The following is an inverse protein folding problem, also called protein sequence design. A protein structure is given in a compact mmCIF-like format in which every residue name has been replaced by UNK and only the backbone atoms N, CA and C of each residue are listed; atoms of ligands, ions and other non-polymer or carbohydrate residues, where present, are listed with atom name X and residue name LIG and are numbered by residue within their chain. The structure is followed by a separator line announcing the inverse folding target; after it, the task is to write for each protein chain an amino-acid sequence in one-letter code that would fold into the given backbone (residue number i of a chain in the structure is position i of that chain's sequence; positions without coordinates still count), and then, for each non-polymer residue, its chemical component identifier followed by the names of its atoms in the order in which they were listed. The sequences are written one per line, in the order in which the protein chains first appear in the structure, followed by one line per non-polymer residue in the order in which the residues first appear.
data_IF_108473833958
#
_entry.id   IF_108473833958
#
_cell.length_a   1.000
_cell.length_b   1.000
_cell.length_c   1.000
_cell.angle_alpha   90.00
_cell.angle_beta   90.00
_cell.angle_gamma   90.00
#
_symmetry.space_group_name_H-M   'P 1'
#
loop_
_entity.id
_entity.type
_entity.pdbx_description
1 polymer ?
#
# COMPACT_ATOMS: atom_id res chain seq x y z
N UNK A 1 1.18 -24.01 -21.59
CA UNK A 1 2.44 -23.88 -22.06
C UNK A 1 3.30 -24.16 -20.83
N UNK A 2 4.27 -25.14 -20.54
CA UNK A 2 5.11 -24.88 -19.11
C UNK A 2 6.30 -24.51 -19.88
N UNK A 3 6.27 -23.09 -19.35
CA UNK A 3 8.12 -22.64 -19.65
C UNK A 3 9.03 -22.95 -19.33
N UNK A 4 10.23 -23.68 -20.06
CA UNK A 4 11.13 -24.49 -19.78
C UNK A 4 11.71 -24.02 -18.38
N UNK A 5 12.25 -24.62 -17.39
CA UNK A 5 12.67 -24.66 -16.15
C UNK A 5 14.07 -23.65 -15.62
N UNK A 6 14.36 -23.06 -16.82
CA UNK A 6 15.69 -22.21 -16.83
C UNK A 6 15.00 -20.63 -17.10
N UNK A 7 13.75 -20.27 -17.48
CA UNK A 7 13.22 -19.14 -17.24
C UNK A 7 12.52 -19.65 -15.95
N UNK A 8 11.87 -20.48 -15.39
CA UNK A 8 11.35 -20.19 -14.17
C UNK A 8 12.47 -19.81 -12.44
N UNK A 9 13.26 -20.36 -12.79
CA UNK A 9 13.97 -20.24 -11.74
C UNK A 9 14.47 -18.77 -11.72
N UNK A 10 14.60 -17.61 -12.61
CA UNK A 10 14.76 -16.51 -12.47
C UNK A 10 13.93 -15.52 -11.84
N UNK A 11 12.40 -16.04 -12.42
CA UNK A 11 11.35 -14.95 -11.88
C UNK A 11 10.62 -16.15 -10.29
N UNK A 12 11.32 -17.02 -9.86
CA UNK A 12 11.24 -17.24 -8.21
C UNK A 12 12.03 -16.33 -7.91
N UNK A 13 12.91 -15.73 -8.14
CA UNK A 13 13.66 -14.97 -7.37
C UNK A 13 13.51 -13.92 -7.72
N UNK A 14 12.71 -13.27 -8.56
CA UNK A 14 11.98 -11.86 -8.29
C UNK A 14 11.09 -11.79 -7.85
N UNK A 15 9.74 -13.02 -7.25
CA UNK A 15 8.10 -12.93 -6.58
C UNK A 15 9.40 -13.09 -5.04
N UNK A 16 10.08 -13.46 -4.59
CA UNK A 16 11.06 -13.30 -3.73
C UNK A 16 11.39 -11.91 -3.32
N UNK A 17 12.00 -10.95 -4.14
CA UNK A 17 11.68 -9.27 -4.07
C UNK A 17 10.82 -8.83 -3.82
N UNK A 18 9.62 -9.11 -4.64
CA UNK A 18 8.01 -8.52 -4.28
C UNK A 18 7.55 -8.76 -2.64
N UNK A 19 7.44 -7.10 -2.35
CA UNK A 19 7.28 -7.20 -0.36
C UNK A 19 5.74 -7.93 -0.67
N UNK A 20 5.21 -9.40 -0.58
CA UNK A 20 5.05 -10.16 -0.25
C UNK A 20 5.04 -11.14 0.86
N UNK A 21 5.24 -10.04 2.16
CA UNK A 21 6.13 -10.67 3.49
C UNK A 21 5.33 -11.85 3.32
N UNK A 22 3.95 -12.23 3.13
CA UNK A 22 3.35 -13.86 4.03
C UNK A 22 3.20 -14.64 2.29
N UNK A 23 3.88 -14.24 1.37
CA UNK A 23 3.63 -15.14 0.38
C UNK A 23 5.46 -15.81 0.30
N UNK A 24 6.06 -15.11 0.71
CA UNK A 24 7.75 -15.35 1.15
C UNK A 24 7.84 -16.20 2.61
N UNK A 25 7.16 -16.49 3.33
CA UNK A 25 7.13 -17.07 4.05
C UNK A 25 6.31 -18.26 4.65
N UNK A 26 5.06 -18.40 3.75
CA UNK A 26 4.28 -19.55 3.93
C UNK A 26 4.05 -19.63 1.82
N UNK A 27 3.92 -21.01 1.67
CA UNK A 27 2.85 -20.76 -0.06
C UNK A 27 1.70 -20.90 0.00
N UNK A 28 0.86 -20.15 -0.83
CA UNK A 28 0.27 -19.96 -0.77
C UNK A 28 -1.13 -20.97 -0.28
N UNK A 29 -0.67 -21.93 -0.85
CA UNK A 29 -0.94 -23.50 -1.13
C UNK A 29 -1.42 -23.99 0.30
N UNK A 30 -0.72 -23.70 1.22
CA UNK A 30 -0.82 -24.14 2.90
C UNK A 30 -1.23 -23.32 3.68
N UNK A 31 -2.00 -22.21 3.05
CA UNK A 31 -3.26 -20.58 4.14
C UNK A 31 -4.78 -21.69 3.45
N UNK A 32 -5.44 -21.68 4.16
CA UNK A 32 -6.87 -22.40 4.02
C UNK A 32 -7.55 -21.47 3.15
N UNK A 33 -8.41 -21.03 3.19
CA UNK A 33 -9.89 -20.18 2.14
C UNK A 33 -9.08 -19.17 1.37
N UNK A 34 -9.08 -18.64 0.24
CA UNK A 34 -9.00 -17.64 -0.25
C UNK A 34 -9.61 -16.43 0.16
N UNK A 35 -10.26 -16.67 1.06
CA UNK A 35 -10.69 -15.24 2.18
C UNK A 35 -10.15 -15.07 3.34
N UNK A 36 -9.50 -16.11 3.36
CA UNK A 36 -7.69 -16.07 4.89
C UNK A 36 -6.85 -15.48 4.34
N UNK A 37 -6.90 -15.73 3.18
CA UNK A 37 -5.30 -15.32 2.16
C UNK A 37 -5.38 -13.42 1.78
N UNK A 38 -6.79 -13.24 1.72
CA UNK A 38 -7.28 -11.77 0.93
C UNK A 38 -7.25 -10.94 2.40
N UNK A 39 -7.86 -11.22 3.98
CA UNK A 39 -7.32 -10.54 5.14
C UNK A 39 -6.09 -10.37 5.01
N UNK A 40 -5.21 -11.47 5.31
CA UNK A 40 -3.64 -11.67 5.53
C UNK A 40 -3.28 -10.51 4.57
N UNK A 41 -3.04 -10.64 3.32
CA UNK A 41 -2.52 -9.66 2.19
C UNK A 41 -3.20 -8.03 2.56
N UNK A 42 -4.28 -7.91 3.08
CA UNK A 42 -5.16 -6.71 3.04
C UNK A 42 -4.50 -6.07 4.73
N UNK A 43 -4.97 -6.77 5.40
CA UNK A 43 -4.49 -5.95 6.70
C UNK A 43 -3.76 -6.08 7.23
N UNK A 44 -2.50 -6.94 7.05
CA UNK A 44 -1.55 -6.67 7.81
C UNK A 44 -0.86 -5.60 7.85
N UNK A 45 -0.90 -4.63 6.66
CA UNK A 45 -0.35 -2.75 7.05
C UNK A 45 -0.89 -2.32 7.92
N UNK A 46 -2.26 -2.85 8.25
CA UNK A 46 -3.08 -1.94 9.21
C UNK A 46 -3.14 -2.15 10.61
N UNK A 47 -2.71 -3.65 10.44
CA UNK A 47 -2.04 -4.27 12.44
C UNK A 47 -1.19 -3.88 12.68
N UNK A 48 0.03 -3.22 11.35
CA UNK A 48 1.37 -3.11 12.03
C UNK A 48 0.99 -1.56 12.30
N UNK A 49 0.36 -0.30 11.18
CA UNK A 49 -0.24 0.93 11.60
C UNK A 49 -0.57 1.29 13.53
N UNK A 50 -1.97 -0.45 13.53
CA UNK A 50 -2.62 -0.29 14.73
C UNK A 50 -1.72 -0.59 15.80
N UNK A 51 -0.89 -1.27 15.92
CA UNK A 51 0.26 -1.67 16.85
C UNK A 51 1.33 -0.09 17.14
N UNK A 52 1.66 0.15 16.15
CA UNK A 52 2.58 1.73 16.40
C UNK A 52 1.83 2.72 17.05
N UNK A 53 0.24 2.92 16.86
CA UNK A 53 -1.22 3.33 17.42
C UNK A 53 -1.09 3.29 19.30
N UNK A 54 -1.26 1.98 19.22
CA UNK A 54 -1.17 1.36 20.69
C UNK A 54 -0.32 1.70 21.58
N UNK A 55 1.14 1.30 21.16
CA UNK A 55 2.43 1.38 21.64
C UNK A 55 2.69 2.80 21.54
N UNK A 56 1.92 3.94 21.26
CA UNK A 56 2.25 5.49 21.60
C UNK A 56 0.94 5.76 22.54
N UNK A 57 -0.35 5.42 22.67
CA UNK A 57 -1.14 5.71 23.49
C UNK A 57 -0.15 5.09 25.27
N UNK A 58 -0.25 3.50 25.08
CA UNK A 58 0.63 3.44 26.16
C UNK A 58 1.80 3.89 26.45
N UNK A 59 2.68 4.46 25.94
CA UNK A 59 3.88 5.17 26.01
C UNK A 59 3.20 6.94 26.54
N UNK A 60 2.22 7.70 25.97
CA UNK A 60 1.49 8.76 26.58
C UNK A 60 0.68 8.28 28.34
N UNK A 61 -0.21 7.20 27.96
CA UNK A 61 -0.29 6.71 29.21
C UNK A 61 0.37 6.72 30.47
N UNK A 62 1.89 6.37 30.09
CA UNK A 62 2.61 6.03 30.96
C UNK A 62 3.69 7.37 31.58
N UNK A 63 3.24 8.17 30.33
CA UNK A 63 4.28 9.77 31.04
C UNK A 63 2.84 10.76 31.86
N UNK A 64 2.12 10.17 31.34
CA UNK A 64 0.43 10.88 32.36
C UNK A 64 0.69 10.39 34.12
N UNK A 65 0.81 9.27 34.10
CA UNK A 65 0.78 8.58 35.27
C UNK A 65 1.94 8.43 35.66
N UNK A 66 3.17 9.28 35.51
CA UNK A 66 4.32 9.06 36.17
C UNK A 66 4.28 10.94 36.66
N UNK A 67 3.61 11.30 35.56
CA UNK A 67 3.44 13.18 35.91
C UNK A 67 2.50 12.94 37.23
N UNK A 68 1.69 12.66 37.43
CA UNK A 68 0.45 12.02 38.30
C UNK A 68 1.01 11.79 39.68
N UNK A 69 1.89 11.15 39.60
CA UNK A 69 2.36 10.93 41.00
C UNK A 69 3.38 11.21 41.52
N UNK A 70 4.73 12.53 40.65
CA UNK A 70 4.85 13.49 41.26
C UNK A 70 4.39 14.76 41.75
N UNK A 71 3.01 14.92 40.84
CA UNK A 71 2.19 16.04 41.36
C UNK A 71 1.68 15.39 43.05
N UNK A 72 1.75 14.35 43.33
CA UNK A 72 0.97 13.85 44.86
C UNK A 72 1.88 13.96 45.57
N UNK A 73 3.57 13.94 45.03
CA UNK A 73 4.71 13.82 46.31
C UNK A 73 4.86 15.62 46.32
N UNK A 74 4.68 16.17 45.79
CA UNK A 74 4.87 17.60 45.97
C UNK A 74 3.93 18.34 46.61
N UNK A 75 3.38 18.42 47.92
CA UNK A 75 2.97 19.10 49.03
C UNK A 75 3.59 20.13 49.18
N UNK A 76 3.87 21.28 48.65
CA UNK A 76 3.95 22.89 48.98
C UNK A 76 4.36 23.78 47.86
N UNK A 77 3.22 24.68 48.35
CA UNK A 77 2.88 26.08 48.10
C UNK A 77 2.28 26.35 46.27
N UNK A 78 1.59 27.10 46.09
CA UNK A 78 0.85 28.17 45.79
C UNK A 78 1.10 28.36 44.43
N UNK A 79 1.35 27.53 43.44
CA UNK A 79 1.59 27.91 41.57
C UNK A 79 0.86 26.83 40.91
N UNK A 80 -0.27 26.57 41.58
CA UNK A 80 -1.53 25.26 40.97
C UNK A 80 -1.41 25.28 39.24
N UNK A 81 -1.93 26.51 39.03
CA UNK A 81 -2.48 26.50 37.68
C UNK A 81 -1.39 26.57 36.31
N UNK A 82 -0.25 27.42 36.78
CA UNK A 82 1.22 27.07 36.01
C UNK A 82 1.73 25.54 35.76
N UNK A 83 1.98 24.94 36.65
CA UNK A 83 2.72 23.90 36.55
C UNK A 83 1.89 22.59 36.16
N UNK A 84 0.31 22.59 35.97
CA UNK A 84 -0.39 21.46 35.42
C UNK A 84 -0.47 22.48 33.83
N UNK A 85 -0.06 23.56 33.51
CA UNK A 85 -0.60 24.10 32.02
C UNK A 85 1.22 23.51 31.17
N UNK A 86 2.11 23.73 31.86
CA UNK A 86 3.53 23.63 31.58
C UNK A 86 3.56 21.87 31.46
N UNK A 87 3.28 21.23 32.37
CA UNK A 87 3.06 19.33 31.96
C UNK A 87 2.30 19.13 31.01
N UNK A 88 0.59 19.62 30.79
CA UNK A 88 0.27 19.35 29.73
C UNK A 88 0.61 19.70 28.12
N UNK A 89 1.54 20.59 28.32
CA UNK A 89 2.13 21.08 27.26
C UNK A 89 3.35 20.57 27.15
N UNK A 90 3.67 20.10 27.53
CA UNK A 90 4.95 18.71 27.29
C UNK A 90 4.28 17.66 26.93
N UNK A 91 3.33 17.09 27.63
CA UNK A 91 2.80 15.73 27.04
C UNK A 91 2.36 16.23 25.67
N UNK A 92 1.84 16.96 25.36
CA UNK A 92 1.32 17.51 24.31
C UNK A 92 2.10 17.68 22.59
N UNK A 93 3.69 18.28 23.32
CA UNK A 93 4.40 18.72 22.38
C UNK A 93 5.11 17.35 21.84
N UNK A 94 5.21 16.21 22.91
CA UNK A 94 5.74 15.08 22.62
C UNK A 94 4.69 14.15 22.20
N UNK A 95 3.62 14.25 21.95
CA UNK A 95 2.16 13.79 21.37
C UNK A 95 2.56 14.06 20.27
N UNK A 96 2.57 15.24 19.89
CA UNK A 96 2.92 15.68 18.40
C UNK A 96 3.84 14.84 17.90
N UNK A 97 4.63 15.60 18.52
CA UNK A 97 6.06 14.74 17.50
C UNK A 97 6.07 13.48 17.24
N UNK A 98 5.71 12.55 18.20
CA UNK A 98 5.51 10.85 17.93
C UNK A 98 4.49 10.53 17.40
N UNK A 99 3.34 11.17 17.37
CA UNK A 99 2.47 11.20 16.35
C UNK A 99 2.45 11.51 14.60
N UNK A 100 3.53 12.67 14.47
CA UNK A 100 4.22 12.77 13.39
C UNK A 100 5.10 12.24 12.37
N UNK A 101 5.79 11.48 13.77
CA UNK A 101 6.89 10.24 12.86
C UNK A 101 5.98 9.06 12.41
N UNK A 102 4.80 8.43 13.49
CA UNK A 102 4.16 7.38 13.45
C UNK A 102 3.58 7.94 12.13
N UNK A 103 2.78 9.05 11.68
CA UNK A 103 2.46 9.34 10.63
C UNK A 103 4.00 8.89 9.11
N UNK A 104 4.58 9.53 9.39
CA UNK A 104 5.65 9.12 8.83
C UNK A 104 5.80 7.50 8.05
N UNK A 105 5.76 6.45 9.22
CA UNK A 105 6.13 5.29 9.15
C UNK A 105 4.65 4.67 8.10
N UNK A 106 3.78 5.18 8.93
CA UNK A 106 2.35 4.01 8.22
C UNK A 106 2.05 5.30 7.03
N UNK A 107 2.61 6.44 6.29
CA UNK A 107 2.64 6.32 5.12
C UNK A 107 3.78 5.42 4.19
N UNK A 108 4.98 5.42 4.71
CA UNK A 108 6.13 5.01 4.17
C UNK A 108 5.82 2.91 4.13
N UNK A 109 5.25 2.65 5.41
CA UNK A 109 4.65 1.41 5.28
C UNK A 109 3.37 1.22 4.31
N UNK A 110 2.26 2.12 4.25
CA UNK A 110 1.13 2.09 3.11
C UNK A 110 1.75 2.17 2.05
N UNK A 111 2.64 2.63 1.39
CA UNK A 111 3.24 2.79 0.06
C UNK A 111 4.01 1.42 -0.09
N UNK A 112 4.35 1.09 0.56
CA UNK A 112 5.09 -0.07 -0.08
C UNK A 112 3.99 -1.73 -0.18
N UNK A 113 3.05 -1.31 0.85
CA UNK A 113 1.79 -2.21 1.35
C UNK A 113 0.73 -2.15 -0.19
N UNK A 114 1.27 -0.82 -0.48
CA UNK A 114 -0.27 -0.90 -1.81
C UNK A 114 -0.08 -1.53 -3.03
N UNK A 115 1.25 -1.77 -3.65
CA UNK A 115 0.85 -2.81 -4.69
C UNK A 115 0.85 -3.85 -4.26
N UNK A 116 1.51 -4.74 -3.32
CA UNK A 116 0.92 -6.55 -2.39
C UNK A 116 -0.29 -6.09 -2.43
N UNK A 117 -0.78 -5.79 -1.55
CA UNK A 117 -2.61 -5.94 -1.06
C UNK A 117 -2.80 -5.52 -1.92
N UNK A 118 -3.01 -4.66 -3.46
CA UNK A 118 -3.63 -4.36 -4.66
C UNK A 118 -3.52 -5.89 -5.34
N UNK A 119 -2.81 -6.52 -5.57
CA UNK A 119 -2.15 -7.63 -6.10
C UNK A 119 -3.30 -8.84 -5.72
N UNK A 120 -2.79 -8.66 -4.46
CA UNK A 120 -3.65 -9.98 -4.07
C UNK A 120 -5.45 -9.90 -3.72
N UNK A 121 -6.16 -8.38 -3.93
CA UNK A 121 -7.17 -8.31 -4.31
C UNK A 121 -8.08 -8.53 -5.76
N UNK A 122 -6.83 -8.22 -6.63
CA UNK A 122 -7.53 -8.85 -7.78
C UNK A 122 -6.79 -10.19 -7.80
N UNK A 123 -6.02 -11.36 -7.13
CA UNK A 123 -6.30 -12.47 -6.94
C UNK A 123 -7.79 -13.29 -7.29
N UNK A 124 -8.36 -12.72 -6.23
CA UNK A 124 -9.54 -12.57 -5.63
C UNK A 124 -11.23 -13.13 -6.83
N UNK A 125 -10.62 -11.91 -8.11
CA UNK A 125 -11.47 -12.21 -9.13
C UNK A 125 -10.80 -12.56 -10.75
N UNK A 126 -9.91 -13.26 -10.78
CA UNK A 126 -9.06 -13.57 -11.59
C UNK A 126 -9.43 -15.55 -12.21
N UNK A 127 -10.54 -15.79 -13.16
CA UNK A 127 -10.98 -17.04 -13.59
C UNK A 127 -10.20 -17.44 -14.48
N UNK A 128 -10.57 -18.66 -14.94
CA UNK A 128 -9.84 -19.05 -15.96
C UNK A 128 -10.71 -20.13 -16.17
N UNK A 129 -11.68 -20.58 -17.62
CA UNK A 129 -12.48 -21.01 -18.60
C UNK A 129 -11.72 -22.12 -18.88
N UNK A 130 -12.56 -23.22 -18.85
CA UNK A 130 -12.07 -24.55 -19.37
C UNK A 130 -13.31 -25.01 -19.66
N UNK A 131 -12.77 -26.09 -20.81
CA UNK A 131 -13.97 -26.85 -21.61
C UNK A 131 -14.56 -27.59 -20.68
N UNK A 132 -15.36 -28.11 -20.44
CA UNK A 132 -16.06 -29.43 -19.63
C UNK A 132 -16.50 -30.22 -20.54
N UNK A 133 -17.08 -30.42 -21.68
CA UNK A 133 -17.98 -30.93 -22.60
C UNK A 133 -17.48 -29.97 -23.93
N UNK A 134 -16.72 -31.29 -24.60
CA UNK A 134 -16.33 -31.51 -25.89
C UNK A 134 -17.58 -31.09 -27.10
N UNK A 135 -18.31 -31.82 -26.91
CA UNK A 135 -19.98 -32.15 -27.40
C UNK A 135 -20.46 -31.10 -27.54
N UNK A 136 -20.91 -30.43 -26.64
CA UNK A 136 -22.01 -29.30 -25.99
C UNK A 136 -21.38 -27.89 -25.97
N UNK A 137 -20.09 -27.77 -26.17
CA UNK A 137 -18.83 -26.96 -25.76
C UNK A 137 -19.08 -26.10 -24.64
N UNK A 138 -19.81 -26.53 -23.24
CA UNK A 138 -19.81 -25.99 -22.12
C UNK A 138 -18.36 -25.93 -21.44
N UNK A 139 -18.65 -24.51 -20.59
CA UNK A 139 -17.18 -23.98 -20.48
C UNK A 139 -17.53 -23.96 -18.64
N UNK A 140 -16.71 -23.97 -17.94
CA UNK A 140 -16.90 -23.74 -16.46
C UNK A 140 -15.66 -22.49 -16.03
N UNK A 141 -15.82 -21.44 -15.37
CA UNK A 141 -14.52 -21.02 -15.10
C UNK A 141 -14.68 -21.29 -13.49
N UNK A 142 -13.17 -21.41 -13.03
CA UNK A 142 -12.71 -21.54 -11.64
C UNK A 142 -11.64 -20.43 -11.18
N UNK A 143 -11.57 -20.21 -10.36
CA UNK A 143 -10.39 -19.36 -9.73
C UNK A 143 -9.23 -19.62 -9.88
N UNK A 144 -8.20 -19.17 -10.26
CA UNK A 144 -6.98 -19.50 -10.36
C UNK A 144 -6.11 -19.37 -8.95
N UNK A 145 -6.48 -18.58 -8.22
CA UNK A 145 -5.64 -18.48 -7.08
C UNK A 145 -6.47 -20.07 -5.96
N UNK A 146 -7.55 -20.31 -6.33
CA UNK A 146 -8.15 -21.13 -5.32
C UNK A 146 -9.15 -21.92 -6.74
N UNK A 147 -8.45 -23.22 -7.19
CA UNK A 147 -9.45 -23.97 -7.96
C UNK A 147 -10.90 -24.27 -7.80
N UNK A 148 -10.87 -24.80 -6.47
CA UNK A 148 -12.00 -25.36 -6.03
C UNK A 148 -13.20 -24.53 -5.90
N UNK A 149 -12.66 -22.95 -6.09
CA UNK A 149 -14.21 -22.57 -6.42
C UNK A 149 -14.42 -22.02 -7.50
N UNK A 150 -15.89 -22.10 -8.02
CA UNK A 150 -16.62 -21.77 -9.20
C UNK A 150 -16.94 -20.67 -9.63
N UNK A 151 -16.47 -19.72 -10.54
CA UNK A 151 -16.34 -18.73 -10.84
C UNK A 151 -17.94 -18.45 -11.37
N UNK A 152 -19.18 -18.85 -10.77
CA UNK A 152 -20.57 -18.53 -11.21
C UNK A 152 -21.12 -17.82 -9.84
N UNK A 153 -22.37 -16.91 -10.56
CA UNK A 153 -23.25 -15.77 -9.91
C UNK A 153 -24.20 -17.26 -8.77
N UNK A 154 -23.76 -18.46 -9.15
CA UNK A 154 -24.73 -19.44 -8.39
C UNK A 154 -23.99 -19.70 -7.17
N UNK A 155 -22.80 -19.84 -7.16
CA UNK A 155 -22.17 -20.06 -6.02
C UNK A 155 -21.59 -19.34 -4.94
N UNK A 156 -22.18 -19.53 -3.63
CA UNK A 156 -22.70 -18.88 -2.49
C UNK A 156 -21.34 -18.44 -2.39
N UNK A 157 -19.93 -19.16 -2.54
CA UNK A 157 -18.75 -18.76 -2.20
C UNK A 157 -18.11 -17.89 -2.51
N UNK A 158 -18.44 -17.32 -4.22
CA UNK A 158 -17.97 -16.45 -4.89
C UNK A 158 -18.52 -15.82 -5.01
N UNK A 159 -20.14 -15.14 -4.45
CA UNK A 159 -20.44 -14.35 -4.32
C UNK A 159 -20.60 -13.47 -3.00
N UNK A 160 -19.82 -14.44 -2.00
CA UNK A 160 -19.35 -13.86 -0.47
C UNK A 160 -17.95 -12.73 -0.48
N UNK A 161 -17.50 -13.09 -2.15
CA UNK A 161 -15.94 -12.30 -2.29
C UNK A 161 -16.23 -10.79 -2.88
N UNK A 162 -17.10 -10.90 -3.23
CA UNK A 162 -17.53 -9.19 -4.39
C UNK A 162 -17.82 -8.64 -2.83
N UNK A 163 -18.08 -8.66 -1.83
CA UNK A 163 -18.45 -7.47 -0.60
C UNK A 163 -16.83 -7.07 -0.67
N UNK A 164 -16.09 -8.08 0.00
CA UNK A 164 -15.02 -8.16 0.43
C UNK A 164 -13.76 -7.56 -0.69
N UNK A 165 -14.05 -8.03 -1.60
CA UNK A 165 -13.08 -7.43 -2.90
C UNK A 165 -13.26 -5.58 -3.08
N UNK A 166 -14.70 -5.37 -3.66
CA UNK A 166 -15.42 -3.72 -3.64
C UNK A 166 -14.94 -2.68 -2.25
N UNK A 167 -14.99 -4.11 -0.99
CA UNK A 167 -14.37 -3.28 0.47
C UNK A 167 -12.66 -2.83 -0.04
N UNK A 168 -12.00 -3.39 -0.67
CA UNK A 168 -10.47 -3.54 -0.44
C UNK A 168 -10.37 -3.13 -1.18
N UNK A 169 -10.82 -2.59 -2.56
CA UNK A 169 -10.41 -1.90 -3.81
C UNK A 169 -10.49 -0.45 -3.43
N UNK A 170 -11.96 -0.33 -2.47
CA UNK A 170 -11.93 1.29 -2.41
C UNK A 170 -11.31 1.35 -1.14
N UNK A 171 -10.52 0.85 -0.62
CA UNK A 171 -9.98 1.09 0.45
C UNK A 171 -8.26 1.08 0.17
N UNK A 172 -7.67 0.48 -0.99
CA UNK A 172 -6.41 0.19 -1.09
C UNK A 172 -5.93 0.89 -2.12
N UNK A 173 -6.61 0.53 -3.68
CA UNK A 173 -6.37 1.04 -4.96
C UNK A 173 -7.05 2.65 -5.01
N UNK A 174 -7.68 3.17 -4.56
CA UNK A 174 -8.86 4.46 -4.33
C UNK A 174 -7.99 5.08 -3.13
N UNK A 175 -8.82 4.48 -1.97
CA UNK A 175 -8.66 5.63 -0.74
C UNK A 175 -7.25 6.37 -0.42
N UNK A 176 -6.00 4.72 -0.65
CA UNK A 176 -4.80 5.25 -0.14
C UNK A 176 -3.81 6.10 -1.36
N UNK A 177 -4.26 6.30 -2.28
CA UNK A 177 -3.44 7.37 -3.42
C UNK A 177 -3.84 8.64 -2.92
N UNK A 178 -5.82 8.55 -3.01
CA UNK A 178 -6.21 9.84 -2.62
C UNK A 178 -6.11 10.69 -1.10
N UNK A 179 -6.02 10.28 -0.18
CA UNK A 179 -4.97 10.24 1.05
C UNK A 179 -3.91 11.24 0.83
N UNK A 180 -2.76 9.84 0.31
CA UNK A 180 -1.58 10.84 -0.27
C UNK A 180 -2.02 11.97 -1.39
N UNK A 181 -2.65 12.20 -2.03
CA UNK A 181 -2.87 13.76 -2.10
C UNK A 181 -3.80 14.70 -1.65
N UNK A 182 -4.65 14.52 -1.35
CA UNK A 182 -5.12 15.17 0.09
C UNK A 182 -3.51 15.90 0.97
N UNK A 183 -2.51 14.96 1.55
CA UNK A 183 -1.55 15.12 1.93
C UNK A 183 -0.56 16.38 1.49
N UNK A 184 -0.82 15.67 0.30
CA UNK A 184 0.41 16.56 -0.91
C UNK A 184 -0.33 18.22 -1.03
N UNK A 185 -1.64 17.74 -1.70
CA UNK A 185 -2.31 19.68 -1.93
C UNK A 185 -2.58 20.18 -0.48
N UNK A 186 -2.79 19.81 0.69
CA UNK A 186 -2.09 20.39 2.27
C UNK A 186 -1.14 21.08 2.23
N UNK A 187 -0.05 19.90 1.78
CA UNK A 187 1.57 21.12 2.19
C UNK A 187 1.96 21.84 1.05
N UNK A 188 1.21 22.08 0.28
CA UNK A 188 1.42 22.26 -1.77
C UNK A 188 2.07 23.38 -0.91
N UNK A 189 1.35 24.66 -0.56
CA UNK A 189 1.26 25.70 -0.20
C UNK A 189 2.88 26.43 0.74
N UNK A 190 2.95 25.38 1.65
CA UNK A 190 3.44 25.66 2.79
C UNK A 190 5.32 25.03 2.13
N UNK A 191 5.30 23.72 1.26
CA UNK A 191 6.45 23.24 0.46
C UNK A 191 6.86 24.66 -0.41
N UNK A 192 5.87 24.72 -1.41
CA UNK A 192 6.39 25.96 -2.32
C UNK A 192 6.93 27.54 -1.94
N UNK A 193 6.49 27.76 -0.42
CA UNK A 193 7.60 29.00 0.37
C UNK A 193 8.44 28.99 1.31
N UNK A 194 8.76 27.19 1.24
CA UNK A 194 9.86 26.76 1.86
C UNK A 194 9.64 26.90 3.12
N UNK A 195 8.71 26.84 4.01
CA UNK A 195 8.03 26.83 5.10
C UNK A 195 7.83 25.56 5.38
N UNK A 196 9.02 24.96 6.05
CA UNK A 196 8.28 23.44 6.25
C UNK A 196 7.82 23.57 7.92
N UNK A 197 6.78 23.11 7.59
CA UNK A 197 5.62 22.60 8.74
C UNK A 197 6.07 21.32 8.98
N UNK A 198 5.67 20.97 10.47
CA UNK A 198 5.50 19.68 11.32
C UNK A 198 4.23 18.47 10.11
N UNK A 199 3.47 18.97 9.16
CA UNK A 199 3.09 18.05 8.28
C UNK A 199 4.00 18.03 7.29
N UNK A 200 4.28 18.70 6.50
CA UNK A 200 5.16 18.47 5.54
C UNK A 200 6.74 18.09 5.64
N UNK A 201 7.06 17.97 7.28
CA UNK A 201 8.14 16.92 7.58
C UNK A 201 7.85 15.73 7.77
N UNK A 202 6.81 15.35 7.75
CA UNK A 202 6.10 14.09 7.94
C UNK A 202 5.90 13.47 7.14
N UNK A 203 5.23 14.21 6.04
CA UNK A 203 5.26 13.95 4.83
C UNK A 203 6.42 13.55 3.63
N UNK A 204 7.58 13.56 4.51
CA UNK A 204 9.13 14.33 3.45
C UNK A 204 8.90 12.92 2.60
N UNK A 205 8.63 11.66 2.69
CA UNK A 205 8.60 10.38 2.07
C UNK A 205 8.24 10.88 0.34
N UNK A 206 6.99 11.91 0.53
CA UNK A 206 6.67 11.76 -0.77
C UNK A 206 6.79 12.75 -1.73
N UNK A 207 7.52 13.62 -1.04
CA UNK A 207 7.44 14.97 -1.56
C UNK A 207 9.58 15.54 -1.63
N UNK A 208 10.04 14.90 -0.99
CA UNK A 208 11.66 15.33 -0.15
C UNK A 208 12.58 15.64 -1.83
N UNK A 209 12.21 14.34 -2.46
CA UNK A 209 13.57 14.29 -3.39
C UNK A 209 13.03 14.45 -5.02
N UNK A 210 11.52 15.08 -4.49
CA UNK A 210 10.85 16.00 -6.15
C UNK A 210 11.00 17.43 -5.84
N UNK A 211 11.16 18.37 -7.08
CA UNK A 211 10.89 19.72 -7.18
C UNK A 211 9.97 20.17 -6.99
N UNK A 212 9.70 21.56 -6.33
CA UNK A 212 8.58 21.83 -5.58
C UNK A 212 6.97 22.18 -6.84
N UNK A 213 7.65 22.02 -8.08
CA UNK A 213 6.59 22.53 -9.21
C UNK A 213 6.45 20.80 -9.73
N UNK A 214 6.37 19.53 -9.52
CA UNK A 214 6.30 18.24 -9.79
C UNK A 214 5.88 17.20 -8.00
N UNK A 215 5.63 18.31 -6.98
CA UNK A 215 4.56 17.97 -5.80
C UNK A 215 4.22 16.05 -6.10
N UNK A 216 3.13 16.42 -7.25
CA UNK A 216 2.76 15.46 -6.86
C UNK A 216 3.24 14.37 -8.33
N UNK A 217 4.39 14.08 -8.61
CA UNK A 217 5.07 12.94 -9.23
C UNK A 217 5.19 11.47 -7.83
N UNK A 218 4.89 12.03 -7.14
CA UNK A 218 5.07 10.63 -6.08
C UNK A 218 3.73 9.53 -6.73
N UNK A 219 2.64 10.64 -6.31
CA UNK A 219 0.85 10.02 -7.03
C UNK A 219 1.13 9.19 -8.03
N UNK A 220 1.87 9.79 -8.95
CA UNK A 220 1.50 9.75 -10.93
C UNK A 220 2.75 8.37 -10.46
N UNK A 221 3.90 8.24 -10.12
CA UNK A 221 4.94 6.72 -9.79
C UNK A 221 3.82 5.91 -9.65
N UNK A 222 3.30 5.88 -8.32
CA UNK A 222 2.01 5.23 -7.31
C UNK A 222 1.56 4.72 -8.56
N UNK A 223 0.61 5.45 -9.15
CA UNK A 223 -0.44 4.93 -9.97
C UNK A 223 0.13 3.96 -10.82
N UNK A 224 1.30 4.69 -11.51
CA UNK A 224 2.11 3.28 -12.46
C UNK A 224 2.38 2.15 -12.26
N UNK A 225 2.95 2.16 -10.43
CA UNK A 225 3.31 1.17 -9.99
C UNK A 225 1.80 0.07 -10.10
N UNK A 226 0.96 0.33 -9.44
CA UNK A 226 -0.66 0.13 -9.46
C UNK A 226 -1.21 -0.25 -10.51
N UNK A 227 -0.65 0.25 -11.73
CA UNK A 227 -1.45 -0.27 -13.15
C UNK A 227 -0.51 -1.48 -13.38
N UNK A 228 1.03 -1.27 -12.81
CA UNK A 228 1.69 -2.59 -13.81
C UNK A 228 1.30 -3.69 -13.00
N UNK A 229 1.32 -3.54 -11.46
CA UNK A 229 0.97 -4.44 -10.46
C UNK A 229 -0.53 -5.50 -9.98
N UNK A 230 -1.68 -4.36 -10.70
CA UNK A 230 -2.57 -4.96 -10.20
C UNK A 230 -3.68 -4.54 -11.40
N UNK A 231 -3.84 -3.66 -12.17
CA UNK A 231 -5.09 -3.04 -13.17
C UNK A 231 -4.68 -3.95 -14.29
N UNK A 232 -3.65 -4.23 -14.59
CA UNK A 232 -3.14 -4.80 -15.72
C UNK A 232 -3.61 -6.65 -15.93
N UNK A 233 -3.79 -7.10 -14.35
CA UNK A 233 -4.86 -8.52 -14.32
C UNK A 233 -5.77 -8.07 -14.80
N UNK A 234 -6.70 -7.08 -14.88
CA UNK A 234 -8.00 -7.10 -14.99
C UNK A 234 -8.46 -7.05 -16.28
N UNK A 235 -7.36 -6.34 -17.39
CA UNK A 235 -7.66 -6.19 -18.56
C UNK A 235 -8.34 -7.58 -19.33
N UNK A 236 -8.05 -9.14 -18.76
CA UNK A 236 -8.78 -9.92 -18.91
C UNK A 236 -9.31 -11.00 -17.61
N UNK A 237 -10.44 -11.18 -17.25
CA UNK A 237 -11.03 -11.69 -16.11
C UNK A 237 -11.41 -13.06 -16.38
N UNK A 238 -11.62 -13.28 -17.98
CA UNK A 238 -12.38 -14.44 -18.41
C UNK A 238 -11.86 -15.83 -19.17
N UNK A 239 -11.17 -14.82 -20.60
CA UNK A 239 -10.60 -15.73 -21.59
C UNK A 239 -9.22 -16.09 -21.68
N UNK A 240 -8.44 -15.34 -20.44
CA UNK A 240 -7.08 -15.62 -20.67
C UNK A 240 -6.59 -15.03 -21.99
N UNK A 241 -6.86 -14.43 -22.54
CA UNK A 241 -6.19 -13.57 -23.69
C UNK A 241 -5.06 -13.91 -23.31
N UNK A 242 -4.14 -13.70 -24.23
CA UNK A 242 -2.80 -14.48 -24.13
C UNK A 242 -1.94 -13.43 -23.26
N UNK A 243 -1.12 -13.29 -22.37
CA UNK A 243 0.02 -13.31 -21.27
C UNK A 243 0.64 -12.41 -22.13
N UNK A 244 0.70 -12.49 -23.59
CA UNK A 244 1.25 -10.94 -24.45
C UNK A 244 0.66 -10.00 -23.95
N UNK A 245 -1.11 -9.87 -24.53
CA UNK A 245 -1.78 -9.00 -24.59
C UNK A 245 -1.09 -7.62 -23.12
N UNK A 246 -1.53 -8.86 -21.98
CA UNK A 246 -0.99 -8.08 -20.53
C UNK A 246 0.18 -7.38 -20.76
N UNK A 247 1.57 -8.21 -21.01
CA UNK A 247 2.51 -7.99 -21.24
C UNK A 247 3.09 -6.63 -22.31
N UNK A 248 2.22 -6.81 -23.37
CA UNK A 248 2.30 -5.59 -24.01
C UNK A 248 1.57 -4.28 -23.67
N UNK A 249 0.40 -4.11 -23.06
CA UNK A 249 0.25 -2.59 -22.84
C UNK A 249 0.88 -2.86 -21.43
N UNK A 250 0.98 -3.87 -20.54
CA UNK A 250 2.68 -3.13 -19.86
C UNK A 250 3.66 -2.31 -20.28
N UNK A 251 4.53 -2.76 -21.03
CA UNK A 251 5.29 -2.35 -21.78
C UNK A 251 5.41 -0.90 -22.32
N UNK A 252 3.89 -0.79 -23.05
CA UNK A 252 3.63 0.71 -23.34
C UNK A 252 3.13 1.87 -22.10
N UNK A 253 2.45 1.50 -21.04
CA UNK A 253 2.67 2.23 -19.42
C UNK A 253 4.00 2.78 -19.67
N UNK A 254 5.09 1.76 -19.74
CA UNK A 254 6.20 1.68 -18.83
C UNK A 254 7.11 2.90 -19.54
N UNK A 255 7.00 2.42 -21.39
CA UNK A 255 7.72 3.08 -22.34
C UNK A 255 7.44 5.06 -22.11
N UNK A 256 5.67 4.99 -21.81
CA UNK A 256 5.02 6.42 -21.98
C UNK A 256 5.97 6.90 -20.53
N UNK A 257 6.00 6.10 -19.36
CA UNK A 257 6.26 6.76 -18.51
C UNK A 257 7.91 7.00 -18.42
N UNK A 258 8.52 6.12 -18.91
CA UNK A 258 10.18 6.69 -19.09
C UNK A 258 10.17 8.10 -19.79
N UNK A 259 9.34 7.75 -20.96
CA UNK A 259 9.04 9.19 -21.76
C UNK A 259 8.62 10.53 -20.91
N UNK A 260 8.01 10.14 -20.31
CA UNK A 260 7.37 11.23 -19.02
C UNK A 260 8.36 11.41 -18.32
N UNK A 261 9.38 10.73 -17.81
CA UNK A 261 10.35 10.89 -16.72
C UNK A 261 12.15 11.97 -17.67
N UNK A 262 11.70 11.21 -18.70
CA UNK A 262 12.66 12.25 -19.90
C UNK A 262 12.88 13.61 -20.31
N UNK A 263 11.12 13.98 -20.07
CA UNK A 263 10.54 15.37 -20.22
C UNK A 263 10.68 16.50 -18.92
N UNK A 264 10.00 15.16 -18.16
CA UNK A 264 9.91 16.30 -17.10
C UNK A 264 10.52 16.29 -15.90
N UNK A 265 11.71 15.35 -16.00
CA UNK A 265 12.83 15.56 -14.82
C UNK A 265 12.34 16.05 -13.84
N UNK A 266 11.64 15.11 -12.61
CA UNK A 266 11.22 15.85 -11.88
C UNK A 266 11.93 15.58 -10.59
N UNK A 267 13.14 14.67 -10.54
CA UNK A 267 14.30 14.78 -9.61
C UNK A 267 14.95 15.75 -8.89
N UNK A 268 15.01 16.33 -8.18
CA UNK A 268 16.45 17.45 -7.92
C UNK A 268 17.83 17.11 -8.36
N UNK A 269 17.86 15.50 -7.98
CA UNK A 269 19.53 15.06 -8.53
C UNK A 269 19.37 13.86 -9.64
N UNK A 270 20.16 14.12 -10.54
CA UNK A 270 20.67 13.45 -11.75
C UNK A 270 20.65 12.11 -11.12
N UNK A 271 21.46 11.59 -10.21
CA UNK A 271 21.43 10.25 -9.53
C UNK A 271 19.74 9.04 -9.52
N UNK A 272 19.21 9.84 -9.11
CA UNK A 272 18.21 9.60 -8.43
C UNK A 272 17.13 9.75 -9.75
N UNK A 273 17.07 10.40 -10.94
CA UNK A 273 16.76 10.00 -11.87
C UNK A 273 17.05 8.76 -12.63
N UNK A 274 18.45 8.85 -13.05
CA UNK A 274 18.80 7.81 -13.70
C UNK A 274 18.59 6.25 -12.77
N UNK A 275 18.36 5.89 -11.14
CA UNK A 275 17.90 5.07 -10.82
C UNK A 275 16.34 4.62 -10.97
N UNK A 276 15.57 5.98 -11.37
CA UNK A 276 13.81 6.15 -11.09
C UNK A 276 14.11 5.22 -13.04
N UNK A 277 15.04 5.68 -13.46
CA UNK A 277 14.77 5.39 -15.29
C UNK A 277 15.28 3.79 -15.10
N UNK A 278 15.96 3.69 -14.48
CA UNK A 278 16.71 1.92 -14.49
C UNK A 278 15.71 1.03 -13.69
N UNK A 279 14.94 1.61 -12.76
CA UNK A 279 13.75 0.96 -11.86
C UNK A 279 12.49 0.75 -13.04
N UNK A 280 12.05 1.20 -13.79
CA UNK A 280 10.88 1.35 -14.61
C UNK A 280 11.00 -0.07 -15.88
#
# INVERSE_FOLDING_TARGET
VRLHEDFTRWTEAFDAISLDLLSLTYPESCIGSMRERLLLGALWPIAFILLGCSALAFHALGVWLVSDRKLASVDDLRNDLSTMAIGTREVRSSCVRTTLNMLYWAVFVAYLALPSASRSIFKAKQCESFLTNALTRERRSYLVADPDVLCSDDDENYGGLDVYFWGFFALWPVCVPLIFLALLLSIRKAVRVRRITPLARACRFLWRDYDADFLFWEVVDLGRKLFLASLVLFIDIEYGSSKLLRLVVASVVSAFFLGALALARPFKRADDLHLACIAN
#
